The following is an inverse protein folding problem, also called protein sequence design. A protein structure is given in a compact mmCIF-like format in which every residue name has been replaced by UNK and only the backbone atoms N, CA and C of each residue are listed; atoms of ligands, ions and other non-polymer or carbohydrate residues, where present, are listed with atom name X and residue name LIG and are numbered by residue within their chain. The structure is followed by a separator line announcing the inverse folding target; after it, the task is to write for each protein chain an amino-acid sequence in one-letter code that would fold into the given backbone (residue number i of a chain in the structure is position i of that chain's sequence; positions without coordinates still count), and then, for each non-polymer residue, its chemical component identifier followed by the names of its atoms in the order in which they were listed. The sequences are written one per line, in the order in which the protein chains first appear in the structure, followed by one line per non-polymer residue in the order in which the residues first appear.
data_IF_912978290167
#
_entry.id   IF_912978290167
#
_cell.length_a   1.000
_cell.length_b   1.000
_cell.length_c   1.000
_cell.angle_alpha   90.00
_cell.angle_beta   90.00
_cell.angle_gamma   90.00
#
_symmetry.space_group_name_H-M   'P 1'
#
loop_
_entity.id
_entity.type
_entity.pdbx_description
1 polymer ?
#
# COMPACT_ATOMS: atom_id res chain seq x y z
N UNK A 1 -21.88 -8.32 49.35
CA UNK A 1 -20.65 -8.75 48.31
C UNK A 1 -20.66 -8.57 46.99
N UNK A 2 -19.73 -8.03 46.34
CA UNK A 2 -19.52 -7.43 44.76
C UNK A 2 -20.07 -8.22 43.98
N UNK A 3 -20.87 -7.98 43.16
CA UNK A 3 -21.27 -8.93 42.09
C UNK A 3 -21.40 -8.14 40.66
N UNK A 4 -20.67 -7.26 40.55
CA UNK A 4 -20.29 -6.85 38.74
C UNK A 4 -18.43 -5.76 39.52
N UNK A 5 -18.45 -5.44 38.59
CA UNK A 5 -16.56 -4.57 38.13
C UNK A 5 -17.09 -3.64 38.51
N UNK A 6 -18.26 -2.82 38.24
CA UNK A 6 -18.57 -1.29 38.99
C UNK A 6 -19.20 -1.61 40.39
N UNK A 7 -18.78 -2.19 41.27
CA UNK A 7 -19.12 -1.86 42.43
C UNK A 7 -17.71 -2.70 43.16
N UNK A 8 -16.24 -2.57 42.14
CA UNK A 8 -15.28 -2.60 42.72
C UNK A 8 -14.92 -1.01 42.88
N UNK A 9 -14.45 -0.87 44.47
CA UNK A 9 -13.85 0.58 44.54
C UNK A 9 -12.42 0.88 45.12
N UNK A 10 -11.95 1.65 44.59
CA UNK A 10 -9.90 1.59 45.14
C UNK A 10 -9.21 2.08 44.03
N UNK A 11 -7.76 2.20 44.39
CA UNK A 11 -7.03 2.86 43.78
C UNK A 11 -5.64 1.38 43.81
N UNK A 12 -5.54 1.78 42.37
CA UNK A 12 -3.94 0.55 41.82
C UNK A 12 -3.62 0.85 41.19
N UNK A 13 -1.91 0.59 41.98
CA UNK A 13 -0.60 1.08 41.24
C UNK A 13 0.23 -0.23 40.91
N UNK A 14 0.25 0.30 39.49
CA UNK A 14 1.50 -0.73 38.67
C UNK A 14 2.47 -0.47 38.42
N UNK A 15 3.45 -1.02 38.77
CA UNK A 15 4.64 -0.31 37.73
C UNK A 15 4.85 -1.32 36.91
N UNK A 16 5.09 -0.56 35.96
CA UNK A 16 5.85 -1.62 34.24
C UNK A 16 4.27 -2.13 34.29
N UNK A 17 3.89 -1.56 33.70
CA UNK A 17 2.20 -2.48 33.96
C UNK A 17 2.14 -2.98 32.48
N UNK A 18 3.37 -2.84 31.15
CA UNK A 18 3.51 -3.37 29.70
C UNK A 18 4.53 -4.44 29.96
N UNK A 19 5.17 -4.90 31.04
CA UNK A 19 6.33 -5.46 30.96
C UNK A 19 5.96 -7.17 31.02
N UNK A 20 7.05 -7.61 29.88
CA UNK A 20 6.63 -9.08 29.07
C UNK A 20 5.19 -9.24 28.42
N UNK A 21 4.27 -8.25 28.25
CA UNK A 21 2.98 -8.39 27.78
C UNK A 21 3.31 -7.95 25.67
N UNK A 22 2.89 -8.92 25.29
CA UNK A 22 2.57 -8.66 23.84
C UNK A 22 2.23 -6.83 23.48
N UNK A 23 2.76 -6.87 22.57
CA UNK A 23 2.49 -5.68 21.63
C UNK A 23 0.72 -5.27 21.49
N UNK A 24 0.59 -6.28 21.07
CA UNK A 24 -1.56 -6.37 20.81
C UNK A 24 -1.92 -6.41 21.94
N UNK A 25 -1.27 -7.16 23.40
CA UNK A 25 -2.15 -7.09 24.72
C UNK A 25 -1.93 -5.69 25.09
N UNK A 26 -1.02 -5.23 25.09
CA UNK A 26 -0.41 -3.58 25.55
C UNK A 26 -1.28 -2.78 24.80
N UNK A 27 -1.35 -2.59 23.61
CA UNK A 27 -3.08 -2.10 23.13
C UNK A 27 -4.02 -2.05 23.15
N UNK A 28 -4.33 -3.70 22.89
CA UNK A 28 -6.22 -3.92 22.67
C UNK A 28 -6.64 -3.79 24.52
N UNK A 29 -5.87 -4.87 25.42
CA UNK A 29 -6.59 -5.27 25.61
C UNK A 29 -6.22 -5.00 27.96
N UNK A 30 -5.33 -4.32 27.55
CA UNK A 30 -4.86 -3.77 29.22
C UNK A 30 -6.50 -2.54 28.71
N UNK A 31 -5.91 -1.57 27.95
CA UNK A 31 -6.84 -0.16 28.66
C UNK A 31 -8.79 -0.92 28.13
N UNK A 32 -8.74 -1.59 28.06
CA UNK A 32 -10.28 -2.08 28.04
C UNK A 32 -10.59 -2.68 29.37
N UNK A 33 -9.20 -3.28 29.94
CA UNK A 33 -9.67 -4.16 31.21
C UNK A 33 -9.58 -2.61 32.56
N UNK A 34 -8.87 -1.69 31.93
CA UNK A 34 -8.73 -0.24 32.72
C UNK A 34 -10.38 0.16 32.82
N UNK A 35 -10.71 0.25 31.53
CA UNK A 35 -12.09 0.70 31.60
C UNK A 35 -13.36 0.09 32.16
N UNK A 36 -13.14 -1.77 32.02
CA UNK A 36 -14.03 -2.15 32.56
C UNK A 36 -14.37 -1.74 34.63
N UNK A 37 -13.51 -1.24 34.97
CA UNK A 37 -13.63 -0.76 36.22
C UNK A 37 -13.50 0.99 36.60
N UNK A 38 -14.74 1.28 36.16
CA UNK A 38 -14.98 2.82 36.02
C UNK A 38 -14.78 3.72 37.54
N UNK A 39 -14.69 3.03 38.61
CA UNK A 39 -14.61 3.50 40.16
C UNK A 39 -13.69 3.17 40.49
N UNK A 40 -12.37 2.83 40.01
CA UNK A 40 -11.13 1.85 40.35
C UNK A 40 -10.29 3.53 39.89
N UNK A 41 -9.09 4.09 41.00
CA UNK A 41 -8.81 4.98 40.22
C UNK A 41 -7.17 3.91 39.57
N UNK A 42 -6.33 4.20 38.69
CA UNK A 42 -5.35 3.76 38.22
C UNK A 42 -3.94 4.40 37.95
N UNK A 43 -2.81 4.42 38.74
CA UNK A 43 -1.80 4.82 38.70
C UNK A 43 -0.58 3.71 38.36
N UNK A 44 -0.40 4.33 37.18
CA UNK A 44 0.50 3.14 35.89
C UNK A 44 1.95 3.95 35.37
N UNK A 45 2.93 3.08 35.37
CA UNK A 45 4.18 3.35 34.80
C UNK A 45 4.08 2.26 33.66
N UNK A 46 4.73 3.30 32.87
CA UNK A 46 4.28 2.60 31.28
C UNK A 46 6.28 2.84 30.46
N UNK A 47 6.65 1.73 29.51
CA UNK A 47 7.45 1.99 28.98
C UNK A 47 7.19 2.12 27.56
N UNK A 48 6.10 1.55 27.22
CA UNK A 48 5.34 1.61 26.15
C UNK A 48 4.24 2.63 25.43
N UNK A 49 4.70 3.15 24.48
CA UNK A 49 3.99 4.06 23.76
C UNK A 49 2.60 3.44 23.18
N UNK A 50 2.48 2.18 23.14
CA UNK A 50 1.55 1.34 22.39
C UNK A 50 0.41 1.38 23.58
N UNK A 51 0.80 1.25 24.58
CA UNK A 51 -0.20 1.34 25.87
C UNK A 51 -0.81 2.64 25.96
N UNK A 52 -0.20 3.91 25.65
CA UNK A 52 -0.65 5.41 25.57
C UNK A 52 -1.38 5.49 24.48
N UNK A 53 -1.36 4.67 23.33
CA UNK A 53 -2.12 4.63 22.54
C UNK A 53 -3.48 4.11 22.61
N UNK A 54 -3.64 2.71 22.67
CA UNK A 54 -4.70 2.01 23.19
C UNK A 54 -5.23 2.96 24.31
N UNK A 55 -4.75 3.48 25.36
CA UNK A 55 -5.66 4.42 26.20
C UNK A 55 -6.47 5.35 25.60
N UNK A 56 -5.95 6.32 24.86
CA UNK A 56 -6.61 7.24 24.00
C UNK A 56 -7.66 6.83 23.16
N UNK A 57 -7.50 5.42 22.10
CA UNK A 57 -8.25 4.93 21.78
C UNK A 57 -9.58 4.42 22.67
N UNK A 58 -9.86 4.11 23.33
CA UNK A 58 -10.41 3.44 24.51
C UNK A 58 -11.22 4.76 25.64
N UNK A 59 -10.18 5.62 26.11
CA UNK A 59 -11.22 6.36 27.32
C UNK A 59 -11.29 7.95 26.35
N UNK A 60 -10.43 7.96 25.37
CA UNK A 60 -10.39 9.27 24.89
C UNK A 60 -9.29 10.58 25.26
N UNK A 61 -8.73 11.45 24.59
CA UNK A 61 -7.92 12.16 25.37
C UNK A 61 -7.78 12.79 26.76
N UNK A 62 -9.13 13.23 26.91
CA UNK A 62 -9.27 13.66 28.29
C UNK A 62 -9.29 12.38 29.86
N UNK A 63 -9.63 11.50 28.90
CA UNK A 63 -9.52 10.00 30.09
C UNK A 63 -8.93 9.34 30.81
N UNK A 64 -7.43 9.89 30.60
CA UNK A 64 -6.26 9.85 31.58
C UNK A 64 -5.40 10.87 31.60
N UNK A 65 -4.76 10.67 32.67
CA UNK A 65 -3.58 11.91 32.80
C UNK A 65 -2.15 11.40 32.42
N UNK A 66 -0.91 11.69 31.73
CA UNK A 66 0.31 11.30 30.99
C UNK A 66 0.94 12.47 31.76
N UNK A 67 1.98 12.14 32.69
CA UNK A 67 3.59 12.57 33.36
C UNK A 67 5.03 11.54 32.97
N UNK A 68 5.64 12.70 32.39
CA UNK A 68 6.77 12.13 32.55
C UNK A 68 7.51 12.02 33.33
N UNK A 69 8.62 11.15 33.66
CA UNK A 69 9.34 10.98 34.86
C UNK A 69 10.95 10.84 34.59
N UNK A 70 11.33 11.70 35.17
CA UNK A 70 11.45 12.09 36.67
C UNK A 70 11.25 13.64 36.49
N UNK A 71 10.69 14.31 35.41
CA UNK A 71 10.56 15.62 35.43
C UNK A 71 8.99 15.92 36.01
N UNK A 72 8.09 14.76 35.70
CA UNK A 72 6.56 15.04 36.28
C UNK A 72 5.91 15.93 35.80
N UNK A 73 6.48 16.34 34.65
CA UNK A 73 5.76 17.14 33.90
C UNK A 73 4.67 16.20 33.11
N UNK A 74 3.68 17.26 32.15
CA UNK A 74 2.45 16.50 32.25
C UNK A 74 2.74 16.61 30.69
N UNK A 75 2.33 15.48 29.80
CA UNK A 75 2.87 15.53 28.10
C UNK A 75 1.01 15.66 27.57
N UNK A 76 0.95 16.35 26.51
CA UNK A 76 -0.05 16.07 26.07
C UNK A 76 -0.15 15.76 24.85
N UNK A 77 -1.76 15.31 24.41
CA UNK A 77 -1.90 13.85 23.70
C UNK A 77 -1.41 14.70 22.18
N UNK A 78 -1.22 15.57 21.54
CA UNK A 78 -0.73 16.01 20.49
C UNK A 78 0.56 15.39 20.25
N UNK A 79 1.47 15.20 21.34
CA UNK A 79 3.08 14.52 21.30
C UNK A 79 3.13 13.23 20.97
N UNK A 80 1.78 12.82 21.21
CA UNK A 80 1.39 10.98 20.95
C UNK A 80 1.33 10.88 19.62
N UNK A 81 -0.15 11.48 18.96
CA UNK A 81 -0.39 11.63 17.56
C UNK A 81 0.21 11.06 16.42
N UNK A 82 1.43 11.89 16.36
CA UNK A 82 2.31 11.69 15.55
C UNK A 82 3.10 10.07 15.43
N UNK A 83 3.10 9.77 16.45
CA UNK A 83 3.54 8.31 17.03
C UNK A 83 2.37 7.79 16.38
N UNK A 84 1.26 7.35 16.77
CA UNK A 84 0.21 7.01 16.58
C UNK A 84 -0.12 6.73 15.51
N UNK A 85 0.32 7.84 13.97
CA UNK A 85 0.05 7.81 12.72
C UNK A 85 1.06 7.16 12.49
N UNK A 86 2.38 6.66 12.36
CA UNK A 86 3.28 6.20 12.72
C UNK A 86 3.42 4.81 13.06
N UNK A 87 2.49 4.11 14.07
CA UNK A 87 2.29 3.05 14.23
C UNK A 87 0.68 2.15 13.91
N UNK A 88 -0.11 2.90 13.56
CA UNK A 88 -1.00 2.65 12.43
C UNK A 88 -0.83 2.13 11.18
N UNK A 89 0.23 3.04 10.69
CA UNK A 89 0.70 2.77 9.16
C UNK A 89 1.63 1.08 9.19
N UNK A 90 2.12 0.91 10.63
CA UNK A 90 2.74 0.04 10.19
C UNK A 90 2.15 -1.35 10.83
N UNK A 91 1.23 -1.54 11.77
CA UNK A 91 0.29 -2.39 12.07
C UNK A 91 -1.02 -2.81 10.54
N UNK A 92 -1.09 -1.75 9.75
CA UNK A 92 -2.03 -1.37 8.87
C UNK A 92 -1.04 -2.46 7.92
N UNK A 93 0.42 -2.14 7.54
CA UNK A 93 1.63 -2.91 6.66
C UNK A 93 1.31 -4.23 7.66
N UNK A 94 1.10 -4.71 8.59
CA UNK A 94 1.06 -6.81 8.91
C UNK A 94 -0.36 -6.60 8.50
N UNK A 95 -1.22 -6.24 9.05
CA UNK A 95 -2.33 -6.42 8.69
C UNK A 95 -2.58 -6.85 7.00
N UNK A 96 -2.54 -5.73 6.31
CA UNK A 96 -2.71 -6.13 4.60
C UNK A 96 -1.41 -7.02 4.36
N UNK A 97 -0.26 -7.82 5.21
CA UNK A 97 0.88 -8.82 4.59
C UNK A 97 -0.44 -9.90 5.39
N UNK A 98 -1.14 -9.51 5.85
CA UNK A 98 -1.76 -11.18 6.33
C UNK A 98 -2.79 -11.48 5.56
N UNK A 99 -3.16 -10.47 5.44
CA UNK A 99 -4.69 -10.19 3.89
C UNK A 99 -3.88 -10.87 2.33
N UNK A 100 -2.88 -10.64 2.60
CA UNK A 100 -2.03 -11.02 1.32
C UNK A 100 -1.55 -12.29 1.30
N UNK A 101 -1.48 -12.73 2.30
CA UNK A 101 -1.39 -14.31 2.68
C UNK A 101 -2.40 -15.14 2.39
N UNK A 102 -3.56 -14.74 3.54
CA UNK A 102 -4.77 -15.40 3.13
C UNK A 102 -5.05 -15.28 1.80
N UNK A 103 -5.02 -14.05 1.13
CA UNK A 103 -5.53 -14.31 -0.67
C UNK A 103 -5.07 -15.46 -1.55
N UNK A 104 -3.77 -15.12 -1.31
CA UNK A 104 -2.51 -16.32 -2.25
C UNK A 104 -2.97 -17.30 -1.64
N UNK A 105 -3.11 -17.69 -0.28
CA UNK A 105 -3.19 -19.44 -0.09
C UNK A 105 -4.76 -19.58 -0.56
N UNK A 106 -5.47 -18.84 -0.98
CA UNK A 106 -6.67 -19.44 -0.68
C UNK A 106 -7.46 -19.39 -2.15
N UNK A 107 -6.60 -18.91 -3.19
CA UNK A 107 -6.08 -18.62 -4.62
C UNK A 107 -6.29 -20.04 -5.34
N UNK A 108 -7.71 -19.84 -6.44
CA UNK A 108 -8.05 -21.25 -7.25
C UNK A 108 -7.12 -20.84 -8.41
N UNK A 109 -6.87 -19.48 -8.79
CA UNK A 109 -6.10 -19.27 -9.54
C UNK A 109 -4.70 -18.97 -9.74
N UNK A 110 -3.59 -18.19 -10.69
CA UNK A 110 -2.49 -17.61 -10.32
C UNK A 110 -2.89 -16.44 -10.37
N UNK A 111 -2.28 -15.52 -9.32
CA UNK A 111 -2.56 -14.24 -9.12
C UNK A 111 -1.42 -13.28 -9.64
N UNK A 112 -1.85 -12.17 -10.27
CA UNK A 112 -1.02 -10.76 -10.89
C UNK A 112 -1.10 -9.70 -9.57
N UNK A 113 -0.36 -9.46 -9.24
CA UNK A 113 -0.62 -8.03 -7.83
C UNK A 113 0.23 -7.46 -9.14
N UNK A 114 -0.12 -5.67 -9.25
CA UNK A 114 -0.05 -4.68 -9.72
C UNK A 114 -0.33 -3.56 -8.67
N UNK A 115 0.62 -2.02 -9.16
CA UNK A 115 1.19 -1.29 -8.13
C UNK A 115 -0.35 -0.52 -8.13
N UNK A 116 -1.18 -0.32 -8.67
CA UNK A 116 -2.66 0.77 -8.70
C UNK A 116 -3.65 -0.48 -8.74
N UNK A 117 -5.04 0.28 -8.87
CA UNK A 117 -6.24 0.04 -9.59
C UNK A 117 -6.26 0.46 -10.50
N UNK A 118 -5.88 1.32 -11.35
CA UNK A 118 -5.70 1.95 -12.47
C UNK A 118 -5.40 0.71 -13.16
N UNK A 119 -3.95 0.35 -13.23
CA UNK A 119 -3.43 -0.87 -13.69
C UNK A 119 -4.14 -2.37 -13.94
N UNK A 120 -4.53 -2.74 -12.76
CA UNK A 120 -5.52 -3.45 -13.35
C UNK A 120 -6.40 -3.64 -14.32
N UNK A 121 -7.22 -2.20 -14.37
CA UNK A 121 -8.20 -1.49 -15.18
C UNK A 121 -7.36 -1.77 -16.88
N UNK A 122 -6.22 -1.02 -16.59
CA UNK A 122 -5.32 -1.10 -17.81
C UNK A 122 -4.69 -2.36 -18.47
N UNK A 123 -4.18 -3.05 -17.42
CA UNK A 123 -4.25 -4.75 -18.23
C UNK A 123 -5.37 -5.41 -18.74
N UNK A 124 -6.27 -5.33 -17.79
CA UNK A 124 -7.55 -6.18 -18.63
C UNK A 124 -8.37 -5.44 -19.67
N UNK A 125 -7.98 -4.37 -19.87
CA UNK A 125 -8.55 -4.01 -20.92
C UNK A 125 -7.74 -4.14 -21.97
N UNK A 126 -6.32 -3.86 -22.09
CA UNK A 126 -5.64 -4.32 -22.90
C UNK A 126 -5.32 -5.96 -23.66
N UNK A 127 -6.05 -6.97 -22.69
CA UNK A 127 -5.63 -8.00 -22.51
C UNK A 127 -7.38 -8.76 -23.66
N UNK A 128 -8.70 -7.66 -23.01
CA UNK A 128 -9.59 -7.94 -23.58
C UNK A 128 -9.46 -7.16 -25.34
N UNK A 129 -8.72 -5.86 -25.65
CA UNK A 129 -8.53 -5.74 -26.95
C UNK A 129 -7.57 -6.32 -28.37
N UNK A 130 -6.37 -7.08 -27.17
CA UNK A 130 -5.40 -7.53 -27.72
C UNK A 130 -5.89 -9.15 -28.22
N UNK A 131 -6.58 -9.73 -27.37
CA UNK A 131 -7.23 -10.80 -27.42
C UNK A 131 -6.19 -12.12 -27.07
N UNK A 132 -5.90 -11.80 -25.50
CA UNK A 132 -5.95 -12.78 -24.81
C UNK A 132 -6.66 -12.80 -23.85
N UNK A 133 -7.75 -13.29 -23.94
CA UNK A 133 -8.92 -13.81 -23.46
C UNK A 133 -8.57 -14.60 -22.66
N UNK A 134 -7.91 -15.35 -22.70
CA UNK A 134 -7.16 -16.77 -21.77
C UNK A 134 -6.36 -16.35 -20.31
N UNK A 135 -6.07 -15.05 -20.87
CA UNK A 135 -5.60 -14.31 -19.49
C UNK A 135 -6.65 -13.85 -18.64
N UNK A 136 -7.33 -13.12 -18.85
CA UNK A 136 -8.61 -12.75 -17.94
C UNK A 136 -9.57 -13.58 -17.48
N UNK A 137 -9.47 -15.29 -17.86
CA UNK A 137 -10.09 -16.26 -17.37
C UNK A 137 -9.70 -16.69 -16.49
N UNK A 138 -7.72 -17.39 -16.92
CA UNK A 138 -7.09 -18.02 -16.15
C UNK A 138 -6.32 -17.14 -15.03
N UNK A 139 -6.45 -15.83 -15.08
CA UNK A 139 -5.63 -15.09 -14.15
C UNK A 139 -6.69 -14.50 -13.03
N UNK A 140 -6.48 -13.77 -12.08
CA UNK A 140 -7.28 -13.21 -10.94
C UNK A 140 -6.07 -11.61 -10.74
N UNK A 141 -6.05 -10.71 -11.24
CA UNK A 141 -5.43 -9.18 -10.94
C UNK A 141 -6.18 -8.79 -9.74
N UNK A 142 -5.30 -8.72 -8.93
CA UNK A 142 -5.20 -7.59 -7.92
C UNK A 142 -4.23 -6.84 -7.32
N UNK A 143 -5.11 -5.31 -6.69
CA UNK A 143 -4.02 -4.48 -6.24
C UNK A 143 -3.01 -4.78 -5.39
N UNK A 144 -1.67 -4.55 -5.50
CA UNK A 144 -0.92 -4.31 -4.11
C UNK A 144 -1.65 -3.71 -2.88
N UNK A 145 -2.35 -3.04 -2.77
CA UNK A 145 -3.31 -2.11 -1.34
C UNK A 145 -2.43 -1.35 -1.01
N UNK A 146 -1.88 -0.35 -1.05
CA UNK A 146 -1.69 0.78 -0.49
C UNK A 146 -0.10 0.13 0.77
N UNK A 147 0.37 -1.13 0.53
CA UNK A 147 1.28 -1.22 0.70
C UNK A 147 2.48 -1.89 -0.73
N UNK A 148 3.41 -0.87 0.19
CA UNK A 148 4.93 -0.67 -1.33
C UNK A 148 4.91 -2.86 -2.21
N UNK A 149 5.05 -2.68 -3.35
CA UNK A 149 5.05 -4.39 -4.08
C UNK A 149 6.14 -4.78 -3.46
N UNK A 150 7.28 -4.17 -2.65
CA UNK A 150 8.20 -4.48 -1.78
C UNK A 150 7.91 -5.72 -1.32
N UNK A 151 7.14 -5.19 -0.10
CA UNK A 151 6.30 -5.45 1.27
C UNK A 151 5.89 -6.72 0.64
N UNK A 152 5.07 -6.86 -0.43
CA UNK A 152 4.02 -8.05 -0.79
C UNK A 152 5.16 -9.53 -1.68
N UNK A 153 6.26 -8.97 -2.07
CA UNK A 153 7.48 -9.53 -2.67
C UNK A 153 8.10 -10.56 -1.02
N UNK A 154 8.25 -9.43 -0.27
CA UNK A 154 9.04 -9.95 0.83
C UNK A 154 8.29 -10.95 1.57
N UNK A 155 6.45 -11.08 1.87
CA UNK A 155 5.97 -11.68 2.21
C UNK A 155 6.06 -12.89 1.77
N UNK A 156 5.73 -13.18 0.48
CA UNK A 156 5.36 -13.97 -0.42
C UNK A 156 7.03 -15.37 -0.44
N UNK A 157 8.06 -15.00 -0.06
CA UNK A 157 9.30 -15.44 -0.28
C UNK A 157 9.92 -16.05 1.57
N UNK A 158 8.66 -15.98 2.43
CA UNK A 158 9.23 -16.24 3.66
C UNK A 158 8.55 -17.63 4.18
N UNK A 159 7.27 -17.82 3.46
CA UNK A 159 6.93 -19.41 3.46
C UNK A 159 7.14 -20.19 2.25
N UNK A 160 7.52 -21.25 2.35
CA UNK A 160 7.89 -22.13 1.48
C UNK A 160 6.73 -22.70 0.55
N UNK A 161 6.75 -22.87 -0.54
CA UNK A 161 5.32 -23.64 -1.38
C UNK A 161 3.97 -23.05 -1.72
N UNK A 162 4.13 -22.26 -2.05
CA UNK A 162 2.75 -21.37 -3.38
C UNK A 162 2.33 -22.80 -4.17
N UNK A 163 1.03 -23.15 -4.09
CA UNK A 163 0.53 -24.49 -5.07
C UNK A 163 0.11 -23.72 -6.33
N UNK A 164 -0.19 -22.12 -6.36
CA UNK A 164 -0.23 -21.67 -7.42
C UNK A 164 0.45 -20.42 -8.01
N UNK A 165 0.48 -20.00 -9.28
CA UNK A 165 1.95 -19.01 -9.43
C UNK A 165 1.60 -17.90 -8.87
N UNK A 166 1.92 -17.24 -8.55
CA UNK A 166 1.88 -15.74 -8.30
C UNK A 166 3.03 -14.75 -8.75
N UNK A 167 2.71 -13.58 -9.54
CA UNK A 167 3.01 -12.58 -10.18
C UNK A 167 2.59 -11.50 -9.26
N UNK A 168 4.27 -11.14 -9.03
CA UNK A 168 4.30 -9.28 -8.36
C UNK A 168 4.71 -8.66 -9.88
N UNK A 169 3.88 -7.83 -10.35
CA UNK A 169 4.64 -7.11 -11.70
C UNK A 169 4.14 -5.76 -11.33
N UNK A 170 5.76 -5.01 -11.70
CA UNK A 170 5.60 -3.64 -11.31
C UNK A 170 6.04 -2.56 -12.50
N UNK A 171 5.66 -1.49 -11.85
CA UNK A 171 5.61 -0.31 -13.01
C UNK A 171 6.90 -0.39 -13.92
N UNK A 172 6.95 0.14 -14.82
CA UNK A 172 8.03 0.44 -15.76
C UNK A 172 9.11 0.79 -15.69
N UNK A 173 9.28 1.40 -14.63
CA UNK A 173 10.70 2.27 -13.76
C UNK A 173 11.59 1.30 -13.02
N UNK A 174 11.05 0.41 -12.64
CA UNK A 174 11.19 -0.40 -11.58
C UNK A 174 12.60 -1.66 -11.94
N UNK A 175 12.54 -2.03 -12.70
CA UNK A 175 14.34 -2.84 -13.64
C UNK A 175 14.26 -3.69 -13.07
N UNK A 176 13.44 -4.71 -12.39
CA UNK A 176 13.46 -5.71 -11.72
C UNK A 176 12.75 -7.01 -12.04
N UNK A 177 13.72 -8.31 -12.37
CA UNK A 177 13.31 -9.50 -12.74
C UNK A 177 13.87 -10.14 -11.81
N UNK A 178 13.11 -11.23 -10.95
CA UNK A 178 13.51 -11.82 -9.99
C UNK A 178 12.39 -13.51 -9.94
N UNK A 179 12.68 -14.60 -9.75
CA UNK A 179 12.03 -15.98 -10.09
C UNK A 179 12.33 -16.58 -9.05
N UNK A 180 11.55 -17.24 -7.77
CA UNK A 180 11.77 -18.09 -6.97
C UNK A 180 10.36 -19.14 -6.86
N UNK A 181 10.51 -20.37 -7.10
CA UNK A 181 9.99 -21.25 -7.14
C UNK A 181 8.63 -20.71 -8.36
N UNK A 182 7.48 -20.64 -7.40
CA UNK A 182 6.30 -20.22 -7.96
C UNK A 182 6.15 -18.80 -7.91
N UNK A 183 6.99 -18.34 -7.37
CA UNK A 183 6.61 -16.77 -7.52
C UNK A 183 7.76 -15.50 -8.44
N UNK A 184 7.29 -14.93 -8.93
CA UNK A 184 8.03 -14.00 -10.21
C UNK A 184 7.78 -12.52 -10.22
N UNK A 185 8.63 -12.33 -9.70
CA UNK A 185 8.65 -10.52 -10.10
C UNK A 185 9.26 -10.29 -11.54
N UNK A 186 8.49 -9.44 -11.94
CA UNK A 186 8.63 -9.05 -13.47
C UNK A 186 8.35 -7.52 -13.03
N UNK A 187 8.95 -6.45 -14.16
CA UNK A 187 8.31 -5.40 -14.57
C UNK A 187 8.21 -5.46 -15.94
N UNK A 188 6.68 -4.18 -15.71
CA UNK A 188 6.53 -4.31 -17.39
C UNK A 188 7.68 -3.19 -18.12
N UNK A 189 7.58 -3.38 -19.13
CA UNK A 189 8.53 -2.95 -20.48
C UNK A 189 8.91 -1.13 -20.39
N UNK A 190 9.72 -0.70 -20.05
CA UNK A 190 10.41 1.06 -20.10
C UNK A 190 10.77 1.45 -21.40
N UNK A 191 10.03 2.25 -21.59
CA UNK A 191 10.26 3.30 -23.07
C UNK A 191 11.55 4.70 -22.42
N UNK A 192 12.70 4.09 -22.71
CA UNK A 192 13.91 5.48 -21.87
C UNK A 192 13.32 6.25 -22.45
N UNK A 193 12.76 6.71 -23.27
CA UNK A 193 12.96 8.14 -24.29
C UNK A 193 11.31 8.56 -24.75
N UNK A 194 10.57 8.49 -23.17
CA UNK A 194 9.21 8.65 -23.21
C UNK A 194 8.75 9.87 -22.21
N UNK A 195 8.12 11.16 -23.11
CA UNK A 195 7.77 11.67 -21.83
C UNK A 195 7.07 11.74 -20.05
N UNK A 196 6.66 10.67 -20.45
CA UNK A 196 6.17 10.45 -19.04
C UNK A 196 7.09 9.30 -18.70
N UNK A 197 7.76 9.15 -17.21
CA UNK A 197 8.46 9.05 -16.79
C UNK A 197 8.36 8.35 -15.24
N UNK A 198 7.25 7.98 -15.53
CA UNK A 198 6.37 7.25 -13.85
C UNK A 198 5.27 6.45 -13.88
N UNK A 199 5.11 5.42 -13.41
CA UNK A 199 3.63 4.82 -13.89
C UNK A 199 3.66 4.12 -15.38
N UNK A 200 2.80 3.17 -15.36
CA UNK A 200 1.84 2.12 -16.25
C UNK A 200 2.35 2.88 -17.58
N UNK A 201 1.32 4.27 -17.18
CA UNK A 201 0.98 5.01 -18.29
C UNK A 201 2.43 5.61 -19.56
N UNK A 202 3.71 5.36 -18.79
CA UNK A 202 4.99 5.24 -19.85
C UNK A 202 4.68 3.73 -21.27
N UNK A 203 3.29 3.21 -20.89
CA UNK A 203 3.56 2.21 -22.00
C UNK A 203 2.63 2.79 -23.05
N UNK A 204 2.02 4.24 -22.66
CA UNK A 204 0.97 4.47 -23.91
C UNK A 204 1.68 5.46 -24.68
N UNK A 205 1.66 5.70 -26.15
CA UNK A 205 2.50 6.62 -27.01
C UNK A 205 2.31 7.63 -27.15
N UNK A 206 2.87 8.67 -27.07
CA UNK A 206 2.42 10.23 -27.13
C UNK A 206 1.54 10.71 -28.10
N UNK A 207 0.91 9.81 -28.91
CA UNK A 207 -0.27 10.50 -29.74
C UNK A 207 -1.64 9.33 -28.84
N UNK A 208 -1.58 8.99 -28.42
CA UNK A 208 -2.52 8.35 -27.23
C UNK A 208 -2.93 9.13 -26.61
N UNK A 209 -1.29 9.68 -25.95
CA UNK A 209 -1.56 10.54 -23.99
C UNK A 209 -2.03 12.34 -25.16
N UNK A 210 -2.02 12.31 -25.77
CA UNK A 210 -2.43 14.12 -26.78
C UNK A 210 -3.75 14.20 -26.60
N UNK A 211 -4.54 12.74 -27.49
CA UNK A 211 -5.93 12.48 -27.77
C UNK A 211 -6.42 12.63 -26.07
N UNK A 212 -5.78 11.40 -25.60
CA UNK A 212 -6.49 11.82 -23.77
C UNK A 212 -6.47 12.87 -23.51
N UNK A 213 -5.62 13.81 -23.36
CA UNK A 213 -5.36 15.27 -22.41
C UNK A 213 -6.32 16.26 -23.66
N UNK A 214 -7.17 15.83 -24.72
CA UNK A 214 -7.44 16.82 -25.63
C UNK A 214 -9.04 16.38 -25.10
N UNK A 215 -9.38 15.03 -24.65
CA UNK A 215 -10.74 14.79 -24.48
C UNK A 215 -10.90 14.85 -22.72
N UNK A 216 -9.65 15.18 -21.92
CA UNK A 216 -9.59 15.11 -20.63
C UNK A 216 -8.85 16.05 -20.26
N UNK A 217 -8.73 17.82 -20.28
CA UNK A 217 -8.50 18.62 -20.02
C UNK A 217 -8.16 18.45 -18.50
N UNK A 218 -7.49 18.75 -17.79
CA UNK A 218 -6.14 18.73 -16.35
C UNK A 218 -5.48 17.31 -16.24
N UNK A 219 -5.73 16.22 -16.91
CA UNK A 219 -5.14 14.83 -16.45
C UNK A 219 -3.86 14.47 -16.48
N UNK A 220 -3.12 15.34 -17.50
CA UNK A 220 -1.81 15.35 -17.86
C UNK A 220 -1.03 16.42 -17.86
N UNK A 221 0.00 17.04 -16.48
CA UNK A 221 0.60 18.09 -16.70
C UNK A 221 1.74 18.35 -17.98
N UNK A 222 2.07 18.85 -18.78
CA UNK A 222 3.29 19.19 -19.52
C UNK A 222 4.11 20.48 -18.79
N UNK A 223 5.17 20.13 -18.76
CA UNK A 223 6.11 20.96 -18.45
C UNK A 223 7.16 20.98 -19.68
N UNK A 224 7.28 22.00 -20.44
CA UNK A 224 7.93 22.15 -22.13
C UNK A 224 9.61 21.86 -21.15
N UNK A 225 10.49 21.82 -22.91
CA UNK A 225 11.64 21.87 -22.31
C UNK A 225 11.95 23.15 -21.81
N UNK A 226 12.81 23.16 -20.90
CA UNK A 226 13.39 24.29 -20.04
C UNK A 226 14.60 23.91 -19.23
N UNK A 227 15.80 25.30 -19.78
CA UNK A 227 17.03 25.73 -18.70
C UNK A 227 16.87 25.06 -17.66
N UNK A 228 18.21 24.36 -16.95
CA UNK A 228 18.45 24.63 -15.79
C UNK A 228 19.76 24.64 -15.54
N UNK A 229 20.35 25.17 -14.01
CA UNK A 229 21.70 24.96 -13.98
C UNK A 229 22.22 24.34 -12.50
N UNK A 230 22.82 22.79 -13.23
CA UNK A 230 23.13 21.86 -11.68
C UNK A 230 25.19 22.34 -12.00
N UNK A 231 25.51 22.20 -10.59
CA UNK A 231 26.59 22.66 -10.47
C UNK A 231 27.10 23.51 -11.46
N UNK A 232 26.27 24.91 -11.83
CA UNK A 232 27.28 25.98 -12.22
C UNK A 232 26.82 25.44 -14.10
N UNK A 233 27.27 24.80 -14.42
CA UNK A 233 26.57 23.83 -16.00
C UNK A 233 25.19 23.95 -16.43
N UNK A 234 25.23 24.87 -17.27
CA UNK A 234 23.89 24.94 -18.27
C UNK A 234 23.30 23.46 -18.56
N UNK A 235 21.88 22.88 -18.42
CA UNK A 235 21.94 21.75 -18.94
C UNK A 235 20.48 22.10 -19.17
N UNK A 236 20.00 21.50 -20.35
CA UNK A 236 18.61 21.48 -21.16
C UNK A 236 17.96 19.90 -20.33
N UNK A 237 16.45 20.56 -19.65
CA UNK A 237 15.62 19.41 -19.35
C UNK A 237 14.66 19.45 -20.29
N UNK A 238 14.52 17.94 -21.02
CA UNK A 238 13.87 17.46 -21.90
C UNK A 238 12.30 18.07 -21.46
N UNK A 239 11.33 17.92 -22.57
CA UNK A 239 9.71 18.11 -22.32
C UNK A 239 9.46 16.59 -21.43
N UNK A 240 8.74 16.84 -20.15
CA UNK A 240 8.36 15.83 -19.26
C UNK A 240 6.77 16.07 -19.07
N UNK A 241 6.09 14.90 -18.86
CA UNK A 241 4.53 15.08 -18.86
C UNK A 241 4.59 13.78 -17.26
N UNK A 242 3.49 14.42 -16.97
CA UNK A 242 2.98 14.07 -15.60
C UNK A 242 1.45 13.42 -15.71
N UNK A 243 0.87 12.59 -15.12
CA UNK A 243 -0.44 12.12 -15.11
C UNK A 243 -0.48 12.38 -13.31
N UNK A 244 -1.62 13.57 -13.25
CA UNK A 244 -2.01 13.71 -12.04
C UNK A 244 -2.41 12.82 -11.34
N UNK A 245 -2.47 12.60 -9.76
CA UNK A 245 -2.49 11.27 -9.00
C UNK A 245 -4.36 11.40 -8.89
N UNK A 246 -4.76 12.96 -8.79
CA UNK A 246 -6.39 12.51 -8.71
C UNK A 246 -7.04 11.85 -9.68
N UNK A 247 -6.53 13.07 -11.19
CA UNK A 247 -7.36 12.26 -12.11
C UNK A 247 -6.54 10.70 -13.07
N UNK A 248 -5.79 10.27 -11.97
CA UNK A 248 -5.03 8.88 -13.03
C UNK A 248 -6.75 8.02 -13.20
N UNK A 249 -7.81 7.86 -11.98
CA UNK A 249 -8.57 7.15 -12.27
C UNK A 249 -9.99 7.72 -13.46
N UNK A 250 -9.39 8.55 -13.89
CA UNK A 250 -10.58 9.49 -14.41
C UNK A 250 -10.35 9.41 -15.94
N UNK A 251 -8.71 9.53 -16.07
CA UNK A 251 -7.93 8.59 -17.40
C UNK A 251 -7.56 7.78 -17.72
N UNK A 252 -7.60 6.69 -16.82
CA UNK A 252 -8.02 5.80 -16.78
C UNK A 252 -8.79 4.74 -17.48
N UNK A 253 -10.65 5.73 -16.81
CA UNK A 253 -11.95 4.92 -16.99
C UNK A 253 -11.96 5.76 -19.04
N UNK A 254 -11.40 6.86 -19.01
CA UNK A 254 -11.54 7.02 -20.44
C UNK A 254 -11.08 6.53 -21.20
N UNK A 255 -9.44 5.65 -21.16
CA UNK A 255 -8.62 5.28 -21.88
C UNK A 255 -9.27 3.57 -22.28
N UNK A 256 -9.47 3.42 -20.93
CA UNK A 256 -10.35 2.04 -21.38
C UNK A 256 -11.99 1.86 -21.69
N UNK A 257 -12.66 2.72 -21.87
CA UNK A 257 -13.54 3.00 -22.52
C UNK A 257 -13.28 2.95 -24.24
N UNK A 258 -12.34 4.37 -24.46
CA UNK A 258 -12.41 4.52 -25.86
C UNK A 258 -11.13 4.28 -26.47
N UNK A 259 -10.23 3.96 -25.57
CA UNK A 259 -9.09 3.28 -26.50
C UNK A 259 -8.87 2.44 -27.23
N UNK A 260 -8.01 2.12 -28.47
CA UNK A 260 -8.08 0.70 -29.03
C UNK A 260 -7.14 0.04 -28.98
N UNK A 261 -7.27 -1.52 -30.01
CA UNK A 261 -6.04 -2.03 -30.06
C UNK A 261 -4.71 -1.18 -30.04
N UNK A 262 -4.39 -0.71 -30.94
CA UNK A 262 -3.18 0.23 -31.34
C UNK A 262 -3.15 1.08 -30.11
N UNK A 263 -3.65 1.94 -29.45
CA UNK A 263 -3.68 2.54 -28.15
C UNK A 263 -2.61 1.68 -27.35
N UNK A 264 -3.31 0.52 -26.80
CA UNK A 264 -2.64 -0.09 -26.22
C UNK A 264 -1.48 -1.72 -26.55
N UNK A 265 -1.25 -1.32 -27.47
CA UNK A 265 -0.17 -2.39 -28.28
C UNK A 265 0.73 -2.74 -27.76
N UNK A 266 1.46 -1.38 -26.88
CA UNK A 266 2.65 -1.83 -25.67
C UNK A 266 2.62 -2.93 -24.85
N UNK A 267 1.49 -3.00 -24.46
CA UNK A 267 0.97 -3.68 -23.23
C UNK A 267 1.43 -5.18 -23.31
N UNK A 268 1.31 -5.91 -24.89
CA UNK A 268 1.21 -6.50 -25.49
C UNK A 268 2.29 -7.72 -24.86
N UNK A 269 3.77 -6.89 -24.73
CA UNK A 269 5.05 -7.70 -24.53
C UNK A 269 4.71 -8.24 -22.96
N UNK A 270 4.09 -7.56 -22.08
CA UNK A 270 3.56 -7.43 -20.67
C UNK A 270 2.58 -9.05 -20.76
N UNK A 271 1.34 -8.63 -21.35
CA UNK A 271 1.03 -9.90 -21.77
C UNK A 271 1.15 -11.40 -21.74
N UNK A 272 2.15 -11.17 -23.24
CA UNK A 272 2.66 -12.42 -23.70
C UNK A 272 3.58 -13.01 -22.41
N UNK A 273 4.21 -12.10 -21.84
CA UNK A 273 5.35 -12.55 -20.53
C UNK A 273 4.05 -13.05 -19.51
N UNK A 274 3.25 -12.96 -19.04
CA UNK A 274 2.32 -13.40 -18.01
C UNK A 274 1.82 -14.50 -18.95
N UNK A 275 1.43 -14.71 -20.35
CA UNK A 275 0.74 -16.08 -20.84
C UNK A 275 2.45 -17.26 -20.99
N UNK A 276 3.31 -16.82 -20.93
CA UNK A 276 4.57 -17.64 -20.71
C UNK A 276 4.26 -18.23 -19.18
N UNK A 277 4.55 -16.92 -18.49
CA UNK A 277 4.73 -17.58 -17.27
C UNK A 277 3.30 -18.61 -16.34
N UNK A 278 2.21 -17.97 -16.87
CA UNK A 278 1.24 -19.08 -16.54
C UNK A 278 1.43 -20.22 -17.47
N UNK A 279 1.33 -20.45 -18.60
CA UNK A 279 1.25 -22.01 -19.59
C UNK A 279 2.56 -22.60 -19.32
N UNK A 280 3.90 -22.10 -18.88
CA UNK A 280 4.70 -22.90 -18.13
C UNK A 280 4.65 -24.09 -17.22
N UNK A 281 3.99 -25.31 -17.44
CA UNK A 281 3.92 -26.21 -16.34
C UNK A 281 4.09 -27.49 -16.69
#
# INVERSE_FOLDING_TARGET
ELQQADDVKGIVVVDEIDLHLHARLQYAVLPKLINMFPNVQFVLTTHSPLFILGLQEVLGEDGFGLYDLPSGQQLSAEDFGEFGMAYEAFVDTKRHTDEVKSAVQDAQKPLVFVEGPTDVNYMKRAAALLEFDILLTTIEFREGGGANLKNVWKGLTVHHVHRKKVIVLHDPECGFDETRANVFRRSMYWFENHPIQKGIENLFSRTTLEHARENNPGCIDVIGEHPIQVRGIEQIVPETWSVNEDEKTRLCSWLCQNGTADDFEHFRSTLEMLCKIVEDS
#
